data_IF_993828045160
#
_entry.id   IF_993828045160
#
_cell.length_a   1.000
_cell.length_b   1.000
_cell.length_c   1.000
_cell.angle_alpha   90.00
_cell.angle_beta   90.00
_cell.angle_gamma   90.00
#
_symmetry.space_group_name_H-M   'P 1'
#
loop_
_entity.id
_entity.type
_entity.pdbx_description
1 polymer ?
#
# COMPACT_ATOMS: atom_id res chain seq x y z
N UNK A 1 -47.13 -20.68 29.10
CA UNK A 1 -46.34 -20.28 27.75
C UNK A 1 -45.53 -19.06 27.88
N UNK A 2 -44.29 -19.17 27.93
CA UNK A 2 -43.98 -17.40 28.21
C UNK A 2 -43.89 -16.25 27.33
N UNK A 3 -44.30 -15.18 27.56
CA UNK A 3 -44.12 -14.07 26.27
C UNK A 3 -43.12 -14.00 25.46
N UNK A 4 -43.11 -14.38 24.25
CA UNK A 4 -42.29 -13.67 23.36
C UNK A 4 -41.71 -12.29 23.80
N UNK A 5 -40.21 -11.95 23.65
CA UNK A 5 -39.63 -11.57 24.47
C UNK A 5 -39.87 -10.00 22.93
N UNK A 6 -39.27 -8.97 23.14
CA UNK A 6 -39.58 -8.20 22.50
C UNK A 6 -38.06 -8.24 21.14
N UNK A 7 -39.51 -7.99 19.70
CA UNK A 7 -38.78 -8.55 18.47
C UNK A 7 -37.89 -7.10 18.16
N UNK A 8 -36.71 -7.73 18.34
CA UNK A 8 -35.48 -6.55 17.77
C UNK A 8 -35.93 -6.01 16.26
N UNK A 9 -36.20 -5.37 16.14
CA UNK A 9 -36.16 -4.48 14.60
C UNK A 9 -35.10 -4.59 14.18
N UNK A 10 -34.82 -5.08 12.98
CA UNK A 10 -33.32 -5.06 11.76
C UNK A 10 -33.04 -3.49 12.34
N UNK A 11 -32.18 -3.24 12.57
CA UNK A 11 -31.44 -1.67 12.62
C UNK A 11 -31.16 -1.95 11.54
N UNK A 12 -31.70 -1.30 10.43
CA UNK A 12 -31.44 -0.68 9.12
C UNK A 12 -30.13 0.46 9.52
N UNK A 13 -28.53 -0.68 9.58
CA UNK A 13 -27.21 0.50 10.03
C UNK A 13 -27.34 1.48 8.51
N UNK A 14 -27.36 2.84 8.83
CA UNK A 14 -27.03 3.52 6.98
C UNK A 14 -25.67 3.49 6.69
N UNK A 15 -25.40 3.10 5.59
CA UNK A 15 -24.33 2.95 5.04
C UNK A 15 -22.67 4.57 5.30
N UNK A 16 -21.87 3.76 5.83
CA UNK A 16 -20.90 5.39 5.92
C UNK A 16 -21.10 6.41 5.04
N UNK A 17 -20.89 7.90 5.48
CA UNK A 17 -20.98 8.88 4.68
C UNK A 17 -19.83 8.82 3.50
N UNK A 18 -19.68 9.11 2.58
CA UNK A 18 -18.88 8.98 1.41
C UNK A 18 -17.78 9.62 1.63
N UNK A 19 -16.63 9.22 1.06
CA UNK A 19 -14.94 10.13 1.26
C UNK A 19 -14.84 10.25 -0.30
N UNK A 20 -14.13 11.70 -0.68
CA UNK A 20 -14.15 12.77 -1.77
C UNK A 20 -12.66 12.64 -2.10
N UNK A 21 -12.06 12.12 -1.11
CA UNK A 21 -10.52 12.42 -1.60
C UNK A 21 -9.66 13.42 -1.02
N UNK A 22 -10.45 14.11 -0.51
CA UNK A 22 -9.84 15.78 0.65
C UNK A 22 -8.45 15.57 1.07
N UNK A 23 -7.83 16.43 0.79
CA UNK A 23 -6.39 16.42 1.94
C UNK A 23 -6.54 16.79 3.37
N UNK A 24 -7.16 15.85 3.85
CA UNK A 24 -7.88 16.34 5.61
C UNK A 24 -7.76 14.96 6.22
N UNK A 25 -6.62 14.79 7.04
CA UNK A 25 -6.59 13.69 7.70
C UNK A 25 -7.77 12.80 8.65
N UNK A 26 -7.75 14.20 9.48
CA UNK A 26 -9.23 13.55 10.25
C UNK A 26 -10.60 13.61 9.41
N UNK A 27 -10.83 13.83 8.28
CA UNK A 27 -11.88 13.54 7.00
C UNK A 27 -11.87 11.71 6.44
N UNK A 28 -10.79 11.85 6.74
CA UNK A 28 -10.23 10.68 6.18
C UNK A 28 -10.41 9.30 7.36
N UNK A 29 -9.99 9.48 8.98
CA UNK A 29 -9.96 8.93 9.78
C UNK A 29 -11.57 8.77 10.00
N UNK A 30 -11.97 9.85 10.09
CA UNK A 30 -13.67 9.32 10.28
C UNK A 30 -14.28 8.32 9.79
N UNK A 31 -14.21 8.76 8.58
CA UNK A 31 -14.34 7.61 7.20
C UNK A 31 -14.21 6.38 7.90
N UNK A 32 -12.91 6.35 7.37
CA UNK A 32 -12.51 4.74 7.64
C UNK A 32 -13.05 4.21 8.78
N UNK A 33 -12.74 4.52 9.88
CA UNK A 33 -13.04 4.38 11.05
C UNK A 33 -14.68 3.60 11.20
N UNK A 34 -15.56 4.70 10.06
CA UNK A 34 -17.17 4.77 10.45
C UNK A 34 -17.13 3.13 9.24
N UNK A 35 -16.36 3.59 8.43
CA UNK A 35 -16.83 2.50 7.13
C UNK A 35 -15.68 0.72 8.32
N UNK A 36 -15.02 0.55 8.58
CA UNK A 36 -14.30 -0.57 9.46
C UNK A 36 -15.48 -1.04 10.29
N UNK A 37 -16.31 -0.05 11.87
CA UNK A 37 -17.28 -0.77 12.08
C UNK A 37 -18.96 -0.88 11.29
N UNK A 38 -18.95 -0.22 10.08
CA UNK A 38 -19.81 -0.98 9.56
C UNK A 38 -19.96 -2.25 8.98
N UNK A 39 -18.71 -2.54 8.15
CA UNK A 39 -17.72 -3.84 8.12
C UNK A 39 -18.21 -4.99 9.10
N UNK A 40 -17.42 -4.69 10.15
CA UNK A 40 -17.51 -5.22 11.26
C UNK A 40 -19.18 -6.06 11.74
N UNK A 41 -20.53 -4.93 11.74
CA UNK A 41 -21.16 -5.08 12.06
C UNK A 41 -21.84 -5.89 11.22
N UNK A 42 -21.66 -5.71 10.26
CA UNK A 42 -22.09 -6.74 8.41
C UNK A 42 -21.16 -8.20 8.44
N UNK A 43 -20.50 -8.63 9.57
CA UNK A 43 -19.92 -9.10 9.34
C UNK A 43 -18.64 -9.51 8.11
N UNK A 44 -18.47 -8.69 7.47
CA UNK A 44 -17.75 -9.08 6.58
C UNK A 44 -16.18 -8.52 6.80
N UNK A 45 -15.61 -9.06 7.73
CA UNK A 45 -14.26 -9.64 8.61
C UNK A 45 -13.72 -10.71 8.20
N UNK A 46 -12.36 -10.87 8.01
CA UNK A 46 -11.79 -11.80 7.86
C UNK A 46 -11.26 -12.44 5.96
N UNK A 47 -9.99 -13.13 5.74
CA UNK A 47 -9.86 -13.32 4.42
C UNK A 47 -10.62 -13.95 3.82
N UNK A 48 -11.42 -14.56 3.72
CA UNK A 48 -12.60 -14.88 2.92
C UNK A 48 -13.68 -13.91 2.79
N UNK A 49 -13.85 -12.85 3.02
CA UNK A 49 -14.59 -11.64 3.01
C UNK A 49 -13.94 -10.82 1.44
N UNK A 50 -12.46 -10.68 1.42
CA UNK A 50 -11.99 -9.82 0.96
C UNK A 50 -12.47 -8.72 -0.14
N UNK A 51 -12.85 -9.51 -1.38
CA UNK A 51 -13.64 -9.46 -2.72
C UNK A 51 -14.93 -8.70 -2.05
N UNK A 52 -15.60 -9.03 -1.28
CA UNK A 52 -16.86 -8.13 -0.30
C UNK A 52 -16.48 -7.04 0.02
N UNK A 53 -15.16 -6.75 0.76
CA UNK A 53 -14.38 -5.32 1.89
C UNK A 53 -14.33 -4.81 0.84
N UNK A 54 -13.42 -4.94 -0.53
CA UNK A 54 -12.79 -4.30 -1.59
C UNK A 54 -14.24 -3.52 -2.29
N UNK A 55 -15.14 -4.20 -2.79
CA UNK A 55 -16.93 -3.95 -3.27
C UNK A 55 -17.15 -2.94 -2.47
N UNK A 56 -17.39 -2.94 -1.05
CA UNK A 56 -17.95 -2.19 0.04
C UNK A 56 -17.20 -0.67 0.01
N UNK A 57 -16.09 -0.96 -0.01
CA UNK A 57 -15.23 -0.06 0.08
C UNK A 57 -15.29 1.34 -0.96
N UNK A 58 -15.31 0.58 -2.01
CA UNK A 58 -15.46 1.51 -3.77
C UNK A 58 -16.66 2.36 -3.63
N UNK A 59 -18.14 1.27 -3.13
CA UNK A 59 -19.52 2.26 -2.65
C UNK A 59 -19.33 3.29 -1.89
N UNK A 60 -18.41 3.36 -0.86
CA UNK A 60 -18.06 4.53 0.18
C UNK A 60 -17.12 5.61 -0.45
N UNK A 61 -16.98 5.80 -1.37
CA UNK A 61 -15.92 6.67 -1.85
C UNK A 61 -16.73 7.50 -3.01
N UNK A 62 -16.26 8.66 -3.00
CA UNK A 62 -17.30 9.67 -3.92
C UNK A 62 -15.49 10.57 -4.85
N UNK A 63 -15.72 11.26 -5.82
CA UNK A 63 -14.92 12.21 -6.16
C UNK A 63 -13.83 11.77 -6.48
N UNK A 64 -12.62 12.24 -6.34
CA UNK A 64 -11.30 11.88 -6.27
C UNK A 64 -10.69 10.12 -5.96
N UNK A 65 -11.19 10.25 -4.59
CA UNK A 65 -11.08 8.87 -3.89
C UNK A 65 -11.86 7.66 -5.14
N UNK A 66 -12.88 7.45 -5.60
CA UNK A 66 -13.41 7.02 -6.86
C UNK A 66 -12.53 6.87 -7.73
N UNK A 67 -12.27 7.75 -8.39
CA UNK A 67 -11.84 7.92 -9.32
C UNK A 67 -9.99 7.07 -9.38
N UNK A 68 -8.94 7.21 -7.97
CA UNK A 68 -8.08 6.43 -7.43
C UNK A 68 -8.54 5.17 -7.57
N UNK A 69 -9.42 4.91 -6.67
CA UNK A 69 -10.05 3.15 -6.61
C UNK A 69 -10.33 2.78 -7.39
N UNK A 70 -10.80 3.19 -8.65
CA UNK A 70 -11.02 2.43 -9.89
C UNK A 70 -9.95 2.09 -10.58
N UNK A 71 -8.96 3.04 -10.91
CA UNK A 71 -7.56 3.35 -11.65
C UNK A 71 -6.68 2.27 -10.94
N UNK A 72 -7.00 1.68 -9.38
CA UNK A 72 -5.66 1.39 -8.89
C UNK A 72 -6.14 -0.35 -7.81
N UNK A 73 -7.53 -0.33 -7.68
CA UNK A 73 -8.32 -1.24 -6.83
C UNK A 73 -8.87 -2.24 -7.82
N UNK A 74 -10.13 -1.79 -8.24
CA UNK A 74 -11.40 -2.81 -9.13
C UNK A 74 -11.88 -2.31 -10.36
N UNK A 75 -10.95 -0.95 -11.09
CA UNK A 75 -11.33 -1.36 -12.72
C UNK A 75 -11.01 -2.47 -13.33
N UNK A 76 -11.28 -2.26 -14.67
CA UNK A 76 -10.77 -3.62 -14.99
C UNK A 76 -9.29 -3.59 -16.23
N UNK A 77 -9.16 -2.34 -15.98
CA UNK A 77 -8.31 -1.46 -16.37
C UNK A 77 -6.81 -0.71 -15.48
N UNK A 78 -7.27 -1.53 -14.45
CA UNK A 78 -6.42 -1.39 -13.23
C UNK A 78 -4.98 -0.93 -13.62
N UNK A 79 -4.26 -0.35 -12.61
CA UNK A 79 -2.62 -0.25 -13.09
C UNK A 79 -1.72 -0.70 -11.89
N UNK A 80 -2.73 -1.54 -10.58
CA UNK A 80 -2.31 -2.45 -9.86
C UNK A 80 -2.88 -3.69 -9.87
N UNK A 81 -2.17 -4.58 -10.54
CA UNK A 81 -3.38 -6.19 -10.52
C UNK A 81 -3.53 -6.57 -8.73
N UNK A 82 -2.50 -6.96 -8.43
CA UNK A 82 -2.36 -7.04 -7.05
C UNK A 82 -2.00 -6.27 -6.11
N UNK A 83 -2.50 -6.24 -5.12
CA UNK A 83 -2.18 -5.23 -3.91
C UNK A 83 -1.28 -6.55 -3.04
N UNK A 84 -0.28 -6.12 -2.95
CA UNK A 84 0.75 -7.06 -1.75
C UNK A 84 1.27 -6.13 -0.93
N UNK A 85 0.97 -6.50 0.37
CA UNK A 85 1.45 -6.10 1.06
C UNK A 85 3.31 -5.66 1.40
N UNK A 86 3.67 -6.48 0.43
CA UNK A 86 4.93 -7.10 0.21
C UNK A 86 4.96 -6.04 -1.34
N UNK A 87 5.87 -4.42 -1.26
CA UNK A 87 6.49 -4.05 -2.29
C UNK A 87 7.99 -4.31 -2.07
N UNK A 88 8.45 -5.40 -2.61
CA UNK A 88 9.30 -6.20 -2.77
C UNK A 88 10.15 -5.76 -4.12
N UNK A 89 11.08 -5.82 -4.04
CA UNK A 89 12.08 -5.73 -4.78
C UNK A 89 11.85 -7.55 -5.24
N UNK A 90 12.00 -7.30 -7.20
CA UNK A 90 11.96 -8.49 -7.62
C UNK A 90 13.32 -8.94 -8.45
N UNK A 91 13.77 -10.24 -8.55
CA UNK A 91 15.61 -10.04 -9.14
C UNK A 91 15.25 -10.61 -10.29
N UNK A 92 13.87 -10.38 -11.20
CA UNK A 92 13.85 -10.17 -12.29
C UNK A 92 13.85 -8.76 -13.02
N UNK A 93 13.13 -8.25 -12.61
CA UNK A 93 13.06 -6.75 -12.83
C UNK A 93 14.19 -5.63 -12.43
N UNK A 94 14.95 -5.81 -11.27
CA UNK A 94 16.17 -5.35 -11.04
C UNK A 94 15.64 -4.27 -9.81
N UNK A 95 16.79 -3.66 -9.25
CA UNK A 95 16.77 -2.45 -8.46
C UNK A 95 15.64 -1.08 -9.35
N UNK A 96 16.13 -0.84 -10.08
CA UNK A 96 15.79 -0.06 -10.58
C UNK A 96 14.49 0.15 -11.05
N UNK A 97 13.72 -1.12 -12.07
CA UNK A 97 12.21 -1.28 -11.97
C UNK A 97 11.77 -0.69 -10.71
N UNK A 98 12.27 -1.32 -9.86
CA UNK A 98 11.72 -1.29 -7.81
C UNK A 98 11.40 0.36 -7.56
N UNK A 99 12.50 0.89 -7.73
CA UNK A 99 12.56 2.33 -7.51
C UNK A 99 11.55 3.16 -8.38
N UNK A 100 11.74 3.08 -9.63
CA UNK A 100 10.71 3.06 -10.20
C UNK A 100 9.43 3.07 -10.10
N UNK A 101 8.94 1.98 -9.75
CA UNK A 101 7.39 1.61 -9.44
C UNK A 101 6.87 2.19 -7.92
N UNK A 102 8.15 2.87 -7.18
CA UNK A 102 7.75 3.43 -5.72
C UNK A 102 7.49 4.70 -6.42
N UNK A 103 8.44 5.36 -7.02
CA UNK A 103 8.52 6.84 -8.06
C UNK A 103 6.69 7.32 -8.27
N UNK A 104 6.59 6.10 -9.22
CA UNK A 104 5.11 5.90 -9.99
C UNK A 104 3.99 5.83 -9.00
N UNK A 105 4.03 5.00 -8.05
CA UNK A 105 2.94 5.36 -7.13
C UNK A 105 2.70 6.72 -5.76
N UNK A 106 4.27 6.96 -5.49
CA UNK A 106 4.05 8.57 -5.10
C UNK A 106 3.11 9.46 -5.76
N UNK A 107 3.95 9.73 -6.66
CA UNK A 107 2.84 10.38 -7.52
C UNK A 107 1.92 10.25 -7.92
N UNK A 108 0.82 9.22 -6.99
CA UNK A 108 -0.38 8.99 -7.17
C UNK A 108 -1.27 9.45 -6.07
N UNK A 109 -0.05 9.65 -4.82
CA UNK A 109 -0.19 9.95 -3.57
C UNK A 109 -0.72 11.06 -3.70
N UNK A 110 -1.86 11.27 -2.20
CA UNK A 110 -2.52 12.74 -2.17
C UNK A 110 -1.35 13.60 -2.25
N UNK A 111 -0.85 13.11 -0.88
CA UNK A 111 0.25 13.89 -0.06
C UNK A 111 1.61 13.31 -0.75
N UNK A 112 2.89 13.06 -1.48
CA UNK A 112 3.78 12.82 -1.80
C UNK A 112 4.18 12.12 -0.49
N UNK A 113 5.33 11.03 -0.30
CA UNK A 113 6.38 11.00 0.98
C UNK A 113 7.34 12.18 0.74
N UNK A 114 7.56 12.65 1.75
CA UNK A 114 9.14 13.39 1.83
C UNK A 114 10.25 12.88 0.94
N UNK A 115 11.51 13.14 0.73
CA UNK A 115 12.71 12.53 0.05
C UNK A 115 13.00 11.41 1.50
N UNK A 116 12.91 12.06 2.39
CA UNK A 116 13.59 11.01 3.60
C UNK A 116 12.88 9.58 3.47
N UNK A 117 11.41 10.09 3.75
CA UNK A 117 10.87 8.68 3.71
C UNK A 117 10.77 7.80 2.43
N UNK A 118 10.90 8.39 1.70
CA UNK A 118 10.87 7.69 0.19
C UNK A 118 12.50 7.26 0.37
N UNK A 119 13.92 7.93 0.92
CA UNK A 119 14.93 6.81 0.76
C UNK A 119 14.90 5.30 1.58
N UNK A 120 14.12 5.97 2.99
CA UNK A 120 14.48 4.85 3.91
C UNK A 120 13.03 3.81 3.64
N UNK A 121 12.11 4.23 2.50
CA UNK A 121 10.67 3.02 1.88
C UNK A 121 11.81 2.11 1.59
N UNK A 122 12.85 2.73 0.31
CA UNK A 122 13.28 1.79 -0.55
C UNK A 122 14.29 1.04 -0.18
N UNK A 123 15.31 1.54 0.81
CA UNK A 123 16.36 0.92 1.23
C UNK A 123 15.50 -0.46 2.60
N UNK A 124 14.63 -0.22 2.71
CA UNK A 124 13.94 -1.22 3.74
C UNK A 124 13.04 -2.35 3.34
N UNK A 125 13.26 -1.81 1.98
CA UNK A 125 12.59 -3.35 0.90
C UNK A 125 13.51 -4.21 0.42
N UNK A 126 14.32 -3.34 0.67
CA UNK A 126 15.61 -4.51 -0.70
C UNK A 126 15.77 -5.59 0.67
N UNK A 127 16.26 -7.01 -0.59
CA UNK A 127 16.53 -8.30 -0.29
C UNK A 127 17.90 -8.00 0.71
N UNK A 128 17.56 -8.30 1.93
CA UNK A 128 19.08 -8.41 3.39
C UNK A 128 20.55 -8.76 2.28
N UNK A 129 20.31 -9.44 1.66
CA UNK A 129 22.21 -9.47 0.89
C UNK A 129 22.46 -7.89 0.32
N UNK A 130 21.49 -7.81 0.10
CA UNK A 130 21.53 -5.93 -0.68
C UNK A 130 21.68 -4.84 0.34
N UNK A 131 20.60 -5.05 1.08
CA UNK A 131 20.62 -3.70 2.17
C UNK A 131 21.73 -4.04 3.16
N UNK A 132 22.08 -5.03 3.24
CA UNK A 132 23.46 -5.87 4.34
C UNK A 132 24.42 -5.24 3.71
N UNK A 133 25.06 -5.50 2.19
CA UNK A 133 26.11 -4.85 1.90
C UNK A 133 26.19 -3.31 1.09
N UNK A 134 24.93 -2.36 1.24
CA UNK A 134 25.18 -1.34 0.74
C UNK A 134 25.68 -0.49 2.07
N UNK A 135 24.68 -1.21 3.35
CA UNK A 135 24.78 -0.22 4.45
C UNK A 135 25.93 -0.90 5.44
N UNK A 136 26.64 -2.00 5.25
CA UNK A 136 27.61 -2.36 5.99
C UNK A 136 29.41 -2.09 5.41
N UNK A 137 29.18 -2.53 3.77
CA UNK A 137 30.24 -2.66 3.30
C UNK A 137 30.52 -0.97 2.52
N UNK A 138 29.36 0.12 2.42
CA UNK A 138 29.47 1.19 1.46
C UNK A 138 29.21 2.64 2.19
N UNK A 139 28.24 2.05 3.51
CA UNK A 139 28.42 3.32 4.21
C UNK A 139 26.92 4.00 4.40
N UNK A 140 26.28 3.32 3.37
CA UNK A 140 25.45 4.28 2.48
C UNK A 140 23.72 4.54 3.34
N UNK A 141 23.24 5.33 3.67
CA UNK A 141 22.27 5.58 4.77
C UNK A 141 21.08 6.37 3.97
N UNK A 142 19.76 6.15 4.49
CA UNK A 142 18.54 7.20 4.11
C UNK A 142 18.93 8.70 4.75
N UNK A 143 19.86 8.47 5.68
CA UNK A 143 19.68 10.09 6.59
C UNK A 143 21.01 10.58 5.96
N UNK A 144 21.97 10.04 5.40
CA UNK A 144 23.12 11.43 5.14
C UNK A 144 23.52 10.90 3.70
N UNK A 145 23.22 9.88 2.69
CA UNK A 145 23.36 9.87 1.39
C UNK A 145 21.97 10.27 0.35
N UNK A 146 22.56 11.11 -0.57
CA UNK A 146 21.33 11.46 -1.51
C UNK A 146 20.90 10.33 -2.22
N UNK A 147 19.85 10.15 -2.65
CA UNK A 147 19.14 8.95 -3.71
C UNK A 147 19.87 8.47 -4.54
N UNK A 148 20.46 9.50 -5.41
CA UNK A 148 21.24 8.81 -6.94
C UNK A 148 21.98 8.38 -6.35
N UNK A 149 23.35 8.40 -5.25
CA UNK A 149 23.99 7.76 -4.64
C UNK A 149 23.74 6.21 -4.08
N UNK A 150 22.49 6.40 -3.52
CA UNK A 150 21.80 5.38 -2.86
C UNK A 150 21.58 4.46 -4.15
N UNK A 151 20.92 4.69 -5.28
CA UNK A 151 20.52 3.79 -5.99
C UNK A 151 22.03 2.96 -6.88
N UNK A 152 22.86 4.21 -6.98
CA UNK A 152 24.11 3.69 -8.00
C UNK A 152 25.09 2.47 -7.01
N UNK A 153 25.08 2.48 -5.50
CA UNK A 153 25.43 2.20 -4.99
C UNK A 153 24.80 0.30 -4.55
N UNK A 154 23.10 0.64 -4.51
CA UNK A 154 22.45 -0.66 -4.66
C UNK A 154 22.57 -1.43 -5.81
N UNK A 155 22.73 -0.65 -6.67
CA UNK A 155 22.67 -1.27 -8.45
C UNK A 155 24.08 -2.29 -8.90
N UNK A 156 25.44 -1.79 -7.91
CA UNK A 156 26.63 -2.13 -7.96
C UNK A 156 26.59 -3.18 -7.24
N UNK A 157 25.68 -3.35 -5.89
CA UNK A 157 25.95 -4.69 -5.01
C UNK A 157 24.91 -6.01 -5.85
N UNK A 158 23.28 -5.33 -6.17
CA UNK A 158 22.55 -6.29 -7.33
C UNK A 158 23.81 -6.87 -8.22
N UNK A 159 24.41 -6.26 -8.85
CA UNK A 159 25.03 -6.59 -10.21
C UNK A 159 26.36 -7.68 -9.85
N UNK A 160 26.66 -7.17 -8.31
CA UNK A 160 28.37 -8.41 -7.77
C UNK A 160 26.86 -10.04 -7.05
N UNK A 161 26.06 -9.71 -6.82
CA UNK A 161 25.27 -10.40 -6.22
C UNK A 161 24.79 -11.68 -7.70
N UNK A 162 24.48 -10.81 -8.69
CA UNK A 162 24.52 -11.53 -9.72
C UNK A 162 25.28 -12.35 -10.48
N UNK A 163 26.54 -11.64 -10.26
CA UNK A 163 27.51 -12.15 -10.99
C UNK A 163 28.19 -13.45 -9.71
N UNK A 164 28.08 -13.83 -8.33
CA UNK A 164 28.39 -14.52 -7.70
C UNK A 164 27.24 -16.00 -7.93
N UNK A 165 26.08 -15.60 -7.96
CA UNK A 165 24.87 -16.55 -7.78
C UNK A 165 25.26 -17.24 -9.39
N UNK A 166 25.92 -16.43 -10.77
CA UNK A 166 25.85 -17.55 -12.04
C UNK A 166 27.24 -18.19 -12.24
N UNK A 167 27.69 -18.15 -11.40
CA UNK A 167 29.16 -18.77 -11.21
C UNK A 167 29.04 -20.12 -10.03
N UNK A 168 28.21 -20.41 -9.04
CA UNK A 168 27.89 -20.87 -7.96
C UNK A 168 27.09 -22.08 -8.82
#
# INVERSE_FOLDING_TARGET
MAPAGPEVKAIKITQPKYYKGQDDIDAFDKWVNQTLRWLKIYKVTGPGRDADRITYAGTCLEGMATQWFDQEVDGPDRTIRDWTFEDFYSPAKGVLAFYNDLKRRASRMVQPPDEYSMKRKFVNRLPLPIAEGVLKSRGVSAEHTPMDQILIEVQRMESVLKLINNHT
#
